data_IF_229216212171
#
_entry.id   IF_229216212171
#
_cell.length_a   1.000
_cell.length_b   1.000
_cell.length_c   1.000
_cell.angle_alpha   90.00
_cell.angle_beta   90.00
_cell.angle_gamma   90.00
#
_symmetry.space_group_name_H-M   'P 1'
#
loop_
_entity.id
_entity.type
_entity.pdbx_description
1 polymer ?
#
# COMPACT_ATOMS: atom_id res chain seq x y z
N UNK A 1 -5.81 8.77 -4.94
CA UNK A 1 -5.89 8.55 -3.72
C UNK A 1 -4.65 9.66 -3.32
N UNK A 2 -3.04 9.14 -3.80
CA UNK A 2 -2.41 10.19 -3.56
C UNK A 2 -2.22 11.21 -3.65
N UNK A 3 -3.00 11.34 -4.86
CA UNK A 3 -3.65 13.08 -5.08
C UNK A 3 -4.10 13.42 -4.37
N UNK A 4 -5.21 12.92 -3.92
CA UNK A 4 -5.93 13.66 -3.11
C UNK A 4 -5.76 13.91 -1.96
N UNK A 5 -4.52 13.40 -0.96
CA UNK A 5 -3.94 13.76 -0.12
C UNK A 5 -2.77 14.57 -0.14
N UNK A 6 -2.72 15.52 -1.53
CA UNK A 6 -1.14 15.65 -1.46
C UNK A 6 -0.36 14.99 -1.08
N UNK A 7 0.31 13.75 -1.28
CA UNK A 7 1.15 12.80 -1.27
C UNK A 7 1.53 12.47 -2.65
N UNK A 8 3.04 12.35 -2.67
CA UNK A 8 3.82 12.12 -3.91
C UNK A 8 3.10 10.17 -3.81
N UNK A 9 3.35 10.07 -5.17
CA UNK A 9 3.68 8.53 -6.12
C UNK A 9 5.22 7.75 -5.52
N UNK A 10 6.06 8.85 -5.55
CA UNK A 10 7.26 8.55 -5.27
C UNK A 10 7.67 8.11 -3.98
N UNK A 11 7.05 8.72 -3.17
CA UNK A 11 6.79 8.27 -1.77
C UNK A 11 6.51 6.71 -1.28
N UNK A 12 5.83 6.11 -2.26
CA UNK A 12 5.81 4.93 -2.19
C UNK A 12 5.91 4.08 -2.66
N UNK A 13 5.69 4.48 -4.18
CA UNK A 13 6.26 3.23 -5.26
C UNK A 13 8.03 4.30 -6.36
N UNK A 14 8.65 3.00 -6.38
CA UNK A 14 9.72 3.51 -7.21
C UNK A 14 9.54 2.76 -8.28
N UNK A 15 9.84 3.24 -9.69
CA UNK A 15 9.88 2.48 -11.20
C UNK A 15 11.04 1.96 -10.93
N UNK A 16 12.06 0.84 -11.59
CA UNK A 16 12.90 0.70 -12.15
C UNK A 16 12.89 -0.28 -13.17
N UNK A 17 13.88 -0.61 -13.94
CA UNK A 17 13.80 -1.20 -15.33
C UNK A 17 13.50 -2.52 -15.08
N UNK A 18 12.92 -3.50 -15.83
CA UNK A 18 12.37 -5.22 -15.40
C UNK A 18 13.87 -6.13 -15.71
N UNK A 19 14.94 -5.71 -15.92
CA UNK A 19 16.46 -6.12 -15.91
C UNK A 19 17.00 -5.59 -14.83
N UNK A 20 15.99 -4.97 -14.26
CA UNK A 20 17.25 -4.55 -12.81
C UNK A 20 17.39 -5.53 -11.74
N UNK A 21 19.10 -5.73 -11.15
CA UNK A 21 18.84 -6.86 -10.06
C UNK A 21 19.05 -6.15 -8.89
N UNK A 22 18.64 -6.80 -7.77
CA UNK A 22 18.91 -6.21 -6.52
C UNK A 22 20.41 -5.71 -5.95
N UNK A 23 21.16 -6.15 -6.64
CA UNK A 23 22.46 -5.30 -6.32
C UNK A 23 22.93 -3.83 -7.32
N UNK A 24 21.77 -4.35 -8.59
CA UNK A 24 21.98 -3.07 -9.32
C UNK A 24 21.21 -1.99 -8.42
N UNK A 25 19.91 -1.78 -8.18
CA UNK A 25 19.45 -1.15 -7.34
C UNK A 25 20.00 -0.68 -6.48
N UNK A 26 20.54 -1.74 -5.38
CA UNK A 26 21.04 -0.70 -4.21
C UNK A 26 22.43 -0.34 -4.44
N UNK A 27 23.19 -0.41 -5.61
CA UNK A 27 23.88 0.05 -5.89
C UNK A 27 23.75 1.89 -6.50
N UNK A 28 22.84 1.77 -7.55
CA UNK A 28 22.13 2.76 -8.53
C UNK A 28 21.19 3.99 -7.46
N UNK A 29 20.65 3.33 -6.75
CA UNK A 29 19.37 4.54 -5.36
C UNK A 29 19.71 4.23 -4.54
N UNK A 30 19.70 5.72 -3.82
CA UNK A 30 19.83 5.57 -2.26
C UNK A 30 18.60 5.90 -1.72
N UNK A 31 18.43 3.89 -1.50
CA UNK A 31 16.84 3.70 -1.10
C UNK A 31 16.35 4.07 0.26
N UNK A 32 15.30 4.66 0.54
CA UNK A 32 14.95 5.22 1.87
C UNK A 32 14.89 4.28 3.00
N UNK A 33 15.04 4.78 4.50
CA UNK A 33 14.85 3.80 5.11
C UNK A 33 13.80 3.01 5.34
N UNK A 34 12.62 3.80 4.95
CA UNK A 34 11.09 3.98 4.79
C UNK A 34 10.60 2.75 4.18
N UNK A 35 9.75 1.63 4.09
CA UNK A 35 9.65 0.75 3.15
C UNK A 35 9.32 1.23 2.00
N UNK A 36 9.84 1.05 1.13
CA UNK A 36 9.41 0.99 -0.66
C UNK A 36 9.01 -0.05 -1.66
N UNK A 37 7.99 0.07 -1.85
CA UNK A 37 7.37 -1.18 -3.47
C UNK A 37 7.92 -0.51 -4.63
N UNK A 38 9.27 -1.51 -4.65
CA UNK A 38 9.95 -1.30 -6.37
C UNK A 38 8.77 -2.30 -7.20
N UNK A 39 8.80 -1.49 -8.30
CA UNK A 39 8.23 -1.81 -9.35
C UNK A 39 8.99 -1.95 -10.59
N UNK A 40 9.40 -2.95 -10.83
CA UNK A 40 10.04 -3.79 -12.06
C UNK A 40 9.46 -3.54 -13.52
N UNK A 41 9.44 -2.64 -14.24
CA UNK A 41 8.92 -2.68 -15.66
C UNK A 41 9.03 -1.10 -15.86
N UNK A 42 7.60 -0.95 -16.84
CA UNK A 42 7.26 0.77 -17.52
C UNK A 42 6.48 1.36 -16.42
N UNK A 43 5.46 1.13 -16.00
CA UNK A 43 4.81 1.47 -15.45
C UNK A 43 4.02 0.48 -14.56
N UNK A 44 2.95 0.53 -13.43
CA UNK A 44 2.21 -0.18 -12.32
C UNK A 44 1.21 -0.83 -13.15
N UNK A 45 1.17 -0.67 -14.10
CA UNK A 45 0.05 -1.27 -15.30
C UNK A 45 0.42 -2.46 -15.81
N UNK A 46 2.00 -2.41 -16.21
CA UNK A 46 2.10 -3.27 -16.88
C UNK A 46 3.72 -3.96 -16.54
N UNK A 47 4.10 -3.98 -14.72
CA UNK A 47 4.87 -4.42 -14.20
C UNK A 47 4.52 -5.84 -14.36
N UNK A 48 5.47 -6.91 -13.85
CA UNK A 48 5.19 -8.21 -13.84
C UNK A 48 6.18 -8.75 -12.99
N UNK A 49 6.93 -7.72 -12.14
CA UNK A 49 8.05 -8.01 -11.12
C UNK A 49 8.18 -7.16 -10.15
N UNK A 50 8.27 -7.57 -8.80
CA UNK A 50 8.27 -6.33 -7.55
C UNK A 50 9.36 -6.64 -6.97
N UNK A 51 9.91 -5.67 -6.33
CA UNK A 51 10.75 -5.59 -5.11
C UNK A 51 9.86 -4.81 -3.88
N UNK A 52 10.67 -5.44 -2.50
CA UNK A 52 10.05 -4.39 -1.22
C UNK A 52 11.63 -3.85 -1.19
N UNK A 53 11.84 -2.75 -0.51
CA UNK A 53 12.76 -2.18 0.29
C UNK A 53 12.74 -2.14 1.44
N UNK A 54 13.36 -1.99 2.59
CA UNK A 54 12.99 -1.26 4.28
C UNK A 54 14.63 -1.26 4.24
N UNK A 55 15.07 0.07 5.63
CA UNK A 55 16.26 0.34 5.54
C UNK A 55 17.16 0.47 4.69
N UNK A 56 16.93 0.87 3.70
CA UNK A 56 18.06 1.23 2.74
C UNK A 56 18.24 -0.19 2.09
N UNK A 57 17.96 -0.87 2.05
CA UNK A 57 18.05 -2.42 1.17
C UNK A 57 16.88 -3.02 0.89
N UNK A 58 17.16 -3.92 -0.56
CA UNK A 58 15.81 -5.07 -0.72
C UNK A 58 15.66 -6.01 0.38
N UNK A 59 14.53 -6.08 0.85
CA UNK A 59 14.56 -6.76 1.88
C UNK A 59 13.96 -8.12 1.22
N UNK A 60 13.02 -7.91 0.29
CA UNK A 60 12.17 -8.97 -0.39
C UNK A 60 12.17 -8.52 -2.14
N UNK A 61 12.02 -9.69 -2.65
CA UNK A 61 11.95 -10.35 -4.41
C UNK A 61 10.74 -10.54 -4.68
N UNK A 62 9.97 -10.94 -5.57
CA UNK A 62 8.87 -11.57 -5.64
C UNK A 62 9.10 -11.90 -6.76
N UNK A 63 8.46 -13.09 -6.77
CA UNK A 63 9.03 -14.38 -8.43
C UNK A 63 7.60 -13.70 -9.21
N UNK A 64 7.98 -13.89 -10.18
CA UNK A 64 7.25 -13.29 -11.68
C UNK A 64 5.48 -13.49 -11.56
N UNK A 65 5.23 -15.10 -10.64
CA UNK A 65 3.73 -15.61 -11.09
C UNK A 65 3.26 -14.70 -9.82
N UNK A 66 3.81 -13.74 -8.97
CA UNK A 66 2.97 -13.01 -7.54
C UNK A 66 2.36 -12.07 -8.48
N UNK A 67 1.70 -11.56 -7.59
CA UNK A 67 0.18 -10.43 -8.39
C UNK A 67 1.01 -8.87 -7.39
N UNK A 68 0.30 -7.84 -8.06
CA UNK A 68 0.15 -6.98 -7.25
C UNK A 68 -0.15 -6.81 -6.03
N UNK A 69 -1.45 -7.47 -5.98
CA UNK A 69 -2.06 -7.91 -4.29
C UNK A 69 -0.77 -8.50 -3.38
N UNK A 70 -0.20 -9.66 -3.98
CA UNK A 70 1.24 -9.97 -3.05
C UNK A 70 2.01 -8.96 -2.73
N UNK A 71 2.34 -8.43 -3.55
CA UNK A 71 3.90 -7.22 -3.59
C UNK A 71 3.56 -6.38 -2.53
N UNK A 72 1.90 -5.70 -2.46
CA UNK A 72 1.23 -4.87 -1.58
C UNK A 72 1.05 -5.32 -0.12
N UNK A 73 0.89 -7.01 -0.27
CA UNK A 73 0.86 -7.58 1.10
C UNK A 73 1.93 -7.68 2.16
N UNK A 74 3.33 -7.94 0.84
CA UNK A 74 4.31 -8.12 1.55
C UNK A 74 5.15 -6.51 1.95
N UNK A 75 4.55 -5.60 1.19
CA UNK A 75 5.30 -4.26 1.47
C UNK A 75 4.03 -4.03 3.03
N UNK A 76 2.85 -4.02 3.13
CA UNK A 76 2.49 -3.96 4.49
C UNK A 76 2.94 -5.08 5.72
N UNK A 77 3.20 -5.67 5.39
CA UNK A 77 4.03 -6.85 6.00
C UNK A 77 4.60 -6.55 6.88
N UNK A 78 5.91 -6.08 5.64
CA UNK A 78 7.32 -5.17 6.36
C UNK A 78 7.18 -4.09 7.38
N UNK A 79 6.29 -3.53 7.63
CA UNK A 79 5.57 -2.08 8.69
C UNK A 79 5.47 -3.10 9.97
N UNK A 80 4.83 -4.34 9.67
CA UNK A 80 4.56 -5.17 11.03
C UNK A 80 5.54 -5.77 11.35
N UNK A 81 5.61 -6.70 10.68
CA UNK A 81 7.35 -7.37 11.17
C UNK A 81 8.54 -6.90 11.92
N UNK A 82 8.72 -5.53 11.01
CA UNK A 82 9.73 -4.72 11.38
C UNK A 82 9.67 -3.97 12.53
N UNK A 83 8.20 -3.38 12.90
CA UNK A 83 7.74 -2.67 13.85
C UNK A 83 7.88 -1.28 13.56
N UNK A 84 7.93 -0.95 12.10
CA UNK A 84 8.21 0.51 11.79
C UNK A 84 6.79 1.36 11.69
N UNK A 85 7.27 2.66 11.67
CA UNK A 85 6.13 3.59 11.40
C UNK A 85 5.52 3.76 9.70
N UNK A 86 4.53 4.46 9.70
CA UNK A 86 4.37 4.76 8.16
C UNK A 86 4.87 5.66 7.96
N UNK A 87 5.20 5.86 7.07
CA UNK A 87 6.27 7.04 6.55
C UNK A 87 5.14 7.96 6.48
N UNK A 88 5.77 9.92 7.20
CA UNK A 88 4.85 11.02 6.78
C UNK A 88 4.49 11.21 5.57
N UNK A 89 5.37 11.21 4.58
CA UNK A 89 4.82 11.72 3.27
C UNK A 89 3.72 10.72 2.42
N UNK A 90 3.41 9.43 3.43
CA UNK A 90 2.22 8.71 2.63
C UNK A 90 1.32 8.21 3.66
N UNK A 91 1.29 8.71 4.64
CA UNK A 91 0.99 8.03 6.00
C UNK A 91 -0.62 8.27 5.98
N UNK A 92 -1.56 9.50 5.45
CA UNK A 92 -2.60 9.27 5.53
C UNK A 92 -3.14 8.06 3.92
N UNK A 93 -2.75 7.83 2.92
CA UNK A 93 -2.99 6.71 1.94
C UNK A 93 -2.77 5.46 3.16
N UNK A 94 -1.60 4.86 3.42
CA UNK A 94 -1.15 3.93 3.94
C UNK A 94 -2.71 3.48 4.95
N UNK A 95 -2.69 4.43 5.79
CA UNK A 95 -3.86 4.21 6.94
C UNK A 95 -4.95 3.80 6.61
N UNK A 96 -5.83 4.83 5.57
CA UNK A 96 -6.82 4.24 4.59
C UNK A 96 -6.82 2.51 3.87
N UNK A 97 -5.64 2.82 3.27
CA UNK A 97 -5.39 1.15 2.43
C UNK A 97 -5.27 0.00 3.53
N UNK A 98 -4.99 0.31 4.86
CA UNK A 98 -4.85 -0.62 5.93
C UNK A 98 -5.83 -1.01 6.12
N UNK A 99 -7.14 -0.03 6.36
CA UNK A 99 -8.50 0.15 6.81
C UNK A 99 -9.31 -0.39 5.66
N UNK A 100 -9.38 -0.99 4.64
CA UNK A 100 -10.16 -1.54 4.03
C UNK A 100 -9.57 -2.64 3.54
N UNK A 101 -9.37 -3.26 4.49
CA UNK A 101 -8.77 -5.13 4.93
C UNK A 101 -10.61 -5.34 5.10
N UNK A 102 -10.93 -6.28 3.87
CA UNK A 102 -11.87 -7.02 3.59
C UNK A 102 -12.85 -8.02 4.65
N UNK A 103 -12.35 -8.61 5.60
CA UNK A 103 -12.37 -9.77 6.38
C UNK A 103 -13.58 -9.68 7.16
N UNK A 104 -14.05 -8.51 7.77
CA UNK A 104 -15.40 -8.44 8.05
C UNK A 104 -15.48 -6.31 7.80
N UNK A 105 -16.04 -5.94 7.17
CA UNK A 105 -16.61 -4.83 6.76
C UNK A 105 -16.91 -4.22 7.97
N UNK A 106 -16.62 -2.61 7.84
CA UNK A 106 -17.49 -2.01 8.49
C UNK A 106 -18.60 -1.47 8.14
N UNK A 107 -18.85 -2.20 7.47
CA UNK A 107 -20.72 -2.07 7.75
C UNK A 107 -20.92 -1.51 8.78
N UNK A 108 -21.45 -0.16 8.95
CA UNK A 108 -22.20 0.82 9.54
C UNK A 108 -23.48 0.07 9.86
N UNK A 109 -23.86 -1.29 10.31
CA UNK A 109 -25.40 -1.71 10.98
C UNK A 109 -26.04 -0.46 11.63
N UNK A 110 -26.26 0.57 10.82
CA UNK A 110 -26.84 1.77 11.51
C UNK A 110 -28.08 1.34 11.79
N UNK A 111 -28.16 1.34 13.41
CA UNK A 111 -29.41 0.79 14.17
C UNK A 111 -30.52 1.64 13.78
N UNK A 112 -29.78 3.09 13.35
CA UNK A 112 -30.81 3.63 13.40
C UNK A 112 -31.10 4.20 12.24
N UNK A 113 -32.46 4.06 11.28
CA UNK A 113 -32.83 4.50 10.01
C UNK A 113 -33.58 5.60 9.88
N UNK A 114 -33.65 7.00 9.54
CA UNK A 114 -34.44 8.20 9.50
C UNK A 114 -35.60 7.52 8.58
N UNK A 115 -36.81 7.23 9.45
CA UNK A 115 -37.94 6.84 8.41
C UNK A 115 -38.22 7.77 7.49
N UNK A 116 -38.32 7.30 5.85
CA UNK A 116 -38.56 8.19 4.77
C UNK A 116 -40.01 8.46 4.62
N UNK A 117 -41.07 7.64 5.47
CA UNK A 117 -42.63 8.36 5.87
C UNK A 117 -42.54 9.35 7.13
N UNK A 118 -41.45 9.59 7.97
CA UNK A 118 -41.93 10.44 9.06
C UNK A 118 -40.68 11.27 9.58
N UNK A 119 -39.72 11.49 8.79
CA UNK A 119 -38.53 11.82 9.31
C UNK A 119 -37.46 11.92 10.09
N UNK A 120 -38.25 10.80 11.50
CA UNK A 120 -37.80 10.69 12.54
C UNK A 120 -36.47 8.92 12.82
N UNK A 121 -35.79 8.85 13.62
CA UNK A 121 -34.74 8.13 14.29
C UNK A 121 -35.42 6.89 14.08
N UNK A 122 -35.26 6.06 13.99
CA UNK A 122 -35.86 4.44 14.45
C UNK A 122 -34.94 3.36 14.48
N UNK A 123 -34.86 2.58 15.86
CA UNK A 123 -34.07 1.52 15.65
C UNK A 123 -34.85 0.52 15.02
N UNK A 124 -33.88 -0.29 14.62
CA UNK A 124 -34.04 -1.44 13.22
C UNK A 124 -33.63 -2.58 14.25
N UNK A 125 -34.62 -3.63 13.64
CA UNK A 125 -33.77 -4.83 15.09
C UNK A 125 -32.58 -5.43 14.44
#
# INVERSE_FOLDING_TARGET
MMKHYNEKEDSLFLLADETSTKMSIEAERNLPITPRLIILGKNLMTATSWMVSAEGRIIFELDKENTFADALSVFFASFYVLNLEYQEATCTTLELIQRINPEEGTKCTSKVGTSRKTGNVVKRK
#
